data_IF_562043149658
#
_entry.id   IF_562043149658
#
_cell.length_a   1.000
_cell.length_b   1.000
_cell.length_c   1.000
_cell.angle_alpha   90.00
_cell.angle_beta   90.00
_cell.angle_gamma   90.00
#
_symmetry.space_group_name_H-M   'P 1'
#
loop_
_entity.id
_entity.type
_entity.pdbx_description
1 polymer ?
#
# COMPACT_ATOMS: atom_id res chain seq x y z
N UNK A 1 0.62 -3.60 -26.77
CA UNK A 1 0.34 -3.36 -25.00
C UNK A 1 1.70 -4.38 -24.94
N UNK A 2 2.23 -4.49 -23.75
CA UNK A 2 3.17 -5.28 -22.79
C UNK A 2 2.10 -6.13 -22.30
N UNK A 3 2.37 -7.54 -23.01
CA UNK A 3 1.71 -8.23 -22.72
C UNK A 3 1.63 -9.15 -21.42
N UNK A 4 3.11 -8.83 -20.39
CA UNK A 4 3.53 -9.51 -19.17
C UNK A 4 3.19 -8.90 -18.34
N UNK A 5 2.52 -7.48 -18.22
CA UNK A 5 2.48 -6.84 -16.92
C UNK A 5 1.14 -6.62 -16.58
N UNK A 6 0.56 -6.86 -15.63
CA UNK A 6 -0.74 -6.43 -15.16
C UNK A 6 -0.44 -4.83 -14.03
N UNK A 7 -1.31 -4.05 -14.40
CA UNK A 7 -1.12 -2.50 -13.18
C UNK A 7 -2.55 -2.96 -12.46
N UNK A 8 -2.31 -3.00 -10.96
CA UNK A 8 -3.69 -3.12 -10.11
C UNK A 8 -3.34 -2.11 -9.38
N UNK A 9 -4.55 -1.34 -8.88
CA UNK A 9 -4.78 0.03 -8.26
C UNK A 9 -6.14 -0.40 -6.85
N UNK A 10 -5.68 -0.14 -5.78
CA UNK A 10 -7.07 0.11 -5.31
C UNK A 10 -7.04 1.69 -4.98
N UNK A 11 -8.74 1.57 -4.92
CA UNK A 11 -9.25 3.20 -5.31
C UNK A 11 -10.20 3.43 -3.72
N UNK A 12 -10.06 4.35 -3.11
CA UNK A 12 -10.64 5.04 -1.48
C UNK A 12 -10.78 6.17 -1.85
N UNK A 13 -12.51 6.58 -1.95
CA UNK A 13 -12.91 8.63 -2.13
C UNK A 13 -11.18 9.24 -3.31
N UNK A 14 -10.90 8.48 -4.15
CA UNK A 14 -9.99 8.99 -4.62
C UNK A 14 -9.96 9.84 -5.51
N UNK A 15 -9.62 11.28 -5.69
CA UNK A 15 -10.01 12.79 -6.03
C UNK A 15 -9.94 12.08 -7.96
N UNK A 16 -10.97 13.04 -8.41
CA UNK A 16 -10.86 12.70 -10.12
C UNK A 16 -9.03 13.43 -10.67
N UNK A 17 -8.75 13.94 -10.21
CA UNK A 17 -7.44 14.46 -10.74
C UNK A 17 -6.66 13.24 -10.52
N UNK A 18 -7.01 12.17 -9.53
CA UNK A 18 -5.61 11.31 -9.59
C UNK A 18 -6.31 9.92 -10.41
N UNK A 19 -7.64 10.24 -10.69
CA UNK A 19 -8.17 9.08 -11.36
C UNK A 19 -7.73 9.64 -12.94
N UNK A 20 -7.85 10.80 -13.45
CA UNK A 20 -7.13 11.59 -14.44
C UNK A 20 -5.43 10.67 -14.90
N UNK A 21 -4.75 10.36 -13.54
CA UNK A 21 -3.34 10.22 -13.67
C UNK A 21 -3.36 8.93 -14.17
N UNK A 22 -4.10 7.89 -13.86
CA UNK A 22 -4.56 6.57 -14.25
C UNK A 22 -4.02 6.05 -15.62
N UNK A 23 -4.19 7.32 -16.71
CA UNK A 23 -4.38 7.72 -17.88
C UNK A 23 -2.85 7.38 -18.83
N UNK A 24 -1.81 7.07 -17.58
CA UNK A 24 -0.57 6.90 -17.73
C UNK A 24 -0.38 4.99 -17.85
N UNK A 25 -1.35 4.90 -17.59
CA UNK A 25 -0.89 2.88 -17.88
C UNK A 25 -2.05 2.38 -18.96
N UNK A 26 -2.28 3.21 -19.92
CA UNK A 26 -3.06 2.85 -20.90
C UNK A 26 -2.42 1.94 -22.00
N UNK A 27 -1.41 1.64 -22.02
CA UNK A 27 -0.61 0.63 -22.45
C UNK A 27 -0.43 -0.85 -21.90
N UNK A 28 -1.22 -0.80 -20.29
CA UNK A 28 -0.94 -2.47 -19.60
C UNK A 28 -2.76 -2.71 -19.67
N UNK A 29 -2.53 -3.87 -19.64
CA UNK A 29 -4.03 -4.66 -18.60
C UNK A 29 -3.66 -3.68 -17.54
N UNK A 30 -5.27 -3.19 -17.21
CA UNK A 30 -5.40 -3.06 -16.00
C UNK A 30 -6.34 -3.15 -14.92
N UNK A 31 -6.25 -3.44 -13.77
CA UNK A 31 -7.77 -3.98 -13.10
C UNK A 31 -7.19 -2.83 -11.42
N UNK A 32 -8.73 -2.23 -11.38
CA UNK A 32 -9.48 -1.68 -9.83
C UNK A 32 -10.29 -2.33 -9.18
N UNK A 33 -9.45 -2.00 -8.08
CA UNK A 33 -10.61 -2.24 -6.51
C UNK A 33 -11.17 -1.25 -6.25
N UNK A 34 -12.63 -0.78 -6.06
CA UNK A 34 -12.92 0.72 -5.75
C UNK A 34 -13.67 -0.07 -4.11
N UNK A 35 -12.83 0.61 -3.09
CA UNK A 35 -12.99 0.43 -1.56
C UNK A 35 -14.65 0.43 -0.60
N UNK A 36 -15.56 1.63 -1.70
CA UNK A 36 -16.35 2.52 -1.32
C UNK A 36 -16.81 2.51 -2.95
N UNK A 37 -17.30 1.48 -3.68
CA UNK A 37 -18.06 1.26 -4.81
C UNK A 37 -19.14 2.45 -5.06
N UNK A 38 -19.09 3.41 -5.42
CA UNK A 38 -20.39 4.25 -5.53
C UNK A 38 -20.46 4.00 -7.36
N UNK A 39 -21.65 4.23 -7.57
CA UNK A 39 -22.19 4.39 -8.90
C UNK A 39 -21.20 5.83 -9.53
N UNK A 40 -21.41 6.92 -9.01
CA UNK A 40 -20.53 7.75 -9.38
C UNK A 40 -18.89 7.78 -9.73
N UNK A 41 -18.15 6.78 -8.97
CA UNK A 41 -16.77 6.72 -9.12
C UNK A 41 -17.05 5.79 -10.49
N UNK A 42 -17.58 4.77 -10.73
CA UNK A 42 -18.07 4.37 -11.80
C UNK A 42 -18.14 5.10 -12.97
N UNK A 43 -18.92 6.12 -12.71
CA UNK A 43 -19.20 6.84 -14.07
C UNK A 43 -18.27 7.85 -14.02
N UNK A 44 -17.25 8.35 -13.26
CA UNK A 44 -16.18 9.10 -13.39
C UNK A 44 -15.13 8.33 -14.15
N UNK A 45 -14.82 7.13 -14.04
CA UNK A 45 -14.02 6.20 -14.35
C UNK A 45 -14.39 5.95 -15.87
N UNK A 46 -15.49 5.46 -15.90
CA UNK A 46 -15.65 5.74 -17.66
C UNK A 46 -15.64 6.87 -18.06
N UNK A 47 -15.65 8.03 -18.10
CA UNK A 47 -15.50 9.53 -18.59
C UNK A 47 -14.41 9.59 -18.57
N UNK A 48 -13.32 9.31 -17.57
CA UNK A 48 -12.00 10.05 -17.77
C UNK A 48 -10.70 8.10 -18.58
N UNK A 49 -10.82 7.44 -18.37
CA UNK A 49 -10.59 6.60 -18.96
C UNK A 49 -11.29 5.61 -20.24
N UNK A 50 -10.38 6.30 -21.56
CA UNK A 50 -10.87 5.76 -22.53
C UNK A 50 -10.52 4.53 -22.99
N UNK A 51 -9.80 3.67 -22.90
CA UNK A 51 -9.67 2.27 -22.62
C UNK A 51 -9.73 1.02 -21.71
N UNK A 52 -9.36 0.07 -22.05
CA UNK A 52 -10.01 -1.20 -21.19
C UNK A 52 -9.52 -1.31 -20.03
N UNK A 53 -10.30 -1.79 -18.90
CA UNK A 53 -9.57 -2.15 -17.55
C UNK A 53 -10.94 -2.79 -17.03
N UNK A 54 -10.42 -3.47 -16.14
CA UNK A 54 -10.91 -4.59 -15.31
C UNK A 54 -11.73 -3.47 -14.10
N UNK A 55 -12.70 -3.54 -13.42
CA UNK A 55 -13.40 -2.82 -12.42
C UNK A 55 -14.03 -4.02 -11.41
N UNK A 56 -13.74 -3.87 -10.15
CA UNK A 56 -14.71 -4.33 -9.31
C UNK A 56 -14.14 -3.05 -8.13
N UNK A 57 -15.57 -3.73 -7.37
CA UNK A 57 -15.90 -2.81 -6.10
C UNK A 57 -16.47 -3.94 -4.55
N UNK A 58 -16.21 -2.96 -3.76
CA UNK A 58 -17.07 -3.32 -2.94
C UNK A 58 -18.17 -2.41 -1.88
N UNK A 59 -19.29 -2.82 -1.46
CA UNK A 59 -19.85 -1.88 -0.21
C UNK A 59 -19.56 -1.34 0.62
N UNK A 60 -18.22 -1.41 1.12
CA UNK A 60 -17.52 -1.21 2.58
C UNK A 60 -16.00 -1.33 2.48
N UNK A 61 -15.44 -0.67 3.10
CA UNK A 61 -14.19 -0.60 2.75
C UNK A 61 -13.23 -1.99 3.90
N UNK A 62 -12.55 -2.80 2.59
CA UNK A 62 -12.21 -3.80 3.18
C UNK A 62 -10.37 -3.71 3.56
N UNK A 63 -10.17 -2.81 4.03
CA UNK A 63 -8.63 -2.25 4.10
C UNK A 63 -7.61 -2.53 2.84
N UNK A 64 -6.38 -2.65 3.18
CA UNK A 64 -5.79 -2.66 1.40
C UNK A 64 -5.06 -3.73 1.61
N UNK A 65 -4.95 -4.73 2.73
CA UNK A 65 -4.20 -6.18 2.70
C UNK A 65 -5.21 -6.77 1.60
N UNK A 66 -6.77 -6.81 2.22
CA UNK A 66 -7.98 -8.12 1.50
C UNK A 66 -8.11 -7.11 0.00
N UNK A 67 -7.97 -5.74 -0.35
CA UNK A 67 -7.98 -5.72 -1.66
C UNK A 67 -7.32 -5.72 -2.89
N UNK A 68 -5.97 -5.89 -1.74
CA UNK A 68 -4.34 -6.25 -3.08
C UNK A 68 -4.66 -7.59 -3.04
N UNK A 69 -4.53 -8.46 -1.99
CA UNK A 69 -5.14 -9.95 -1.83
C UNK A 69 -6.07 -10.66 -3.02
N UNK A 70 -7.15 -9.54 -3.29
CA UNK A 70 -8.47 -9.43 -4.38
C UNK A 70 -7.89 -9.42 -5.69
N UNK A 71 -7.28 -8.37 -5.94
CA UNK A 71 -6.47 -7.74 -7.47
C UNK A 71 -5.37 -8.51 -7.62
N UNK A 72 -4.44 -9.12 -6.77
CA UNK A 72 -3.72 -10.06 -7.23
C UNK A 72 -3.98 -11.71 -7.57
N UNK A 73 -5.16 -12.19 -7.00
CA UNK A 73 -5.71 -13.15 -7.82
C UNK A 73 -6.47 -13.23 -8.63
N UNK A 74 -6.39 -11.83 -9.48
CA UNK A 74 -7.64 -11.86 -10.60
C UNK A 74 -6.42 -11.92 -11.60
N UNK A 75 -4.47 -11.31 -11.14
CA UNK A 75 -3.46 -11.06 -12.26
C UNK A 75 -3.37 -12.32 -12.89
N UNK A 76 -3.66 -12.55 -14.50
CA UNK A 76 -3.12 -13.93 -15.34
C UNK A 76 -1.58 -13.74 -15.56
N UNK A 77 -1.23 -12.43 -15.29
CA UNK A 77 0.36 -12.04 -16.18
C UNK A 77 1.16 -12.76 -15.45
N UNK A 78 2.80 -13.00 -15.94
CA UNK A 78 3.79 -13.13 -15.26
C UNK A 78 4.20 -11.64 -13.83
N UNK A 79 3.99 -11.16 -14.18
CA UNK A 79 4.37 -9.46 -13.52
C UNK A 79 3.07 -8.51 -13.07
N UNK A 80 2.82 -7.72 -12.34
CA UNK A 80 2.20 -7.28 -11.40
C UNK A 80 2.71 -6.44 -11.48
N UNK A 81 2.55 -5.02 -11.77
CA UNK A 81 2.75 -3.45 -10.78
C UNK A 81 1.70 -3.02 -9.82
N UNK A 82 2.10 -3.26 -8.70
CA UNK A 82 1.15 -2.72 -7.60
C UNK A 82 1.62 -1.37 -7.77
N UNK A 83 0.66 -0.05 -7.68
CA UNK A 83 1.23 0.89 -7.51
C UNK A 83 0.01 1.43 -7.06
N UNK A 84 -0.24 2.99 -6.59
CA UNK A 84 -1.11 3.93 -6.14
C UNK A 84 -1.99 4.92 -6.87
N UNK A 85 -2.98 5.88 -6.96
CA UNK A 85 -3.73 6.67 -7.58
C UNK A 85 -2.56 8.04 -7.80
N UNK A 86 -1.57 8.34 -6.73
CA UNK A 86 -0.85 9.52 -6.64
C UNK A 86 0.55 8.99 -6.55
N UNK A 87 0.71 7.85 -7.77
CA UNK A 87 2.29 7.77 -8.38
C UNK A 87 2.00 8.11 -9.87
N UNK A 88 3.03 9.21 -9.73
CA UNK A 88 3.68 8.98 -11.37
C UNK A 88 4.67 8.32 -12.09
N UNK A 89 4.29 7.34 -13.01
CA UNK A 89 5.74 6.36 -13.57
C UNK A 89 5.39 6.08 -14.77
N UNK A 90 6.68 6.99 -15.32
CA UNK A 90 6.99 6.28 -16.84
C UNK A 90 6.59 5.02 -17.40
N UNK A 91 6.08 4.98 -18.62
CA UNK A 91 6.20 3.55 -19.75
C UNK A 91 7.53 2.92 -19.49
N UNK A 92 8.65 3.98 -19.72
CA UNK A 92 9.96 3.93 -19.93
C UNK A 92 10.77 3.02 -18.45
N UNK A 93 9.62 3.57 -17.29
CA UNK A 93 10.48 3.15 -16.23
C UNK A 93 9.98 1.85 -15.80
N UNK A 94 8.90 1.42 -16.08
CA UNK A 94 8.40 0.28 -16.07
C UNK A 94 8.38 -0.77 -16.77
N UNK A 95 9.24 -0.42 -18.11
CA UNK A 95 9.71 -1.51 -18.44
C UNK A 95 11.14 -1.46 -18.45
N UNK A 96 12.04 -0.78 -17.72
CA UNK A 96 13.58 -0.89 -17.14
C UNK A 96 13.40 -1.67 -15.70
N UNK A 97 11.90 -1.04 -15.29
CA UNK A 97 11.98 -2.64 -13.94
C UNK A 97 11.45 -4.16 -14.80
N UNK A 98 10.87 -4.01 -15.24
CA UNK A 98 10.88 -5.23 -15.66
C UNK A 98 11.88 -6.00 -16.54
N UNK A 99 12.77 -5.06 -17.42
CA UNK A 99 14.46 -5.95 -17.72
C UNK A 99 14.70 -6.08 -16.27
N UNK A 100 14.99 -5.61 -15.40
CA UNK A 100 15.88 -5.70 -13.96
C UNK A 100 14.91 -6.89 -13.36
N UNK A 101 13.79 -7.10 -13.07
CA UNK A 101 13.19 -8.40 -12.57
C UNK A 101 13.23 -9.67 -13.27
N UNK A 102 13.19 -9.40 -14.49
CA UNK A 102 13.93 -10.41 -15.74
C UNK A 102 15.00 -11.21 -15.54
N UNK A 103 15.84 -10.44 -15.33
CA UNK A 103 17.56 -10.51 -15.55
C UNK A 103 17.77 -11.31 -13.76
N UNK A 104 17.03 -11.09 -13.18
CA UNK A 104 17.32 -11.06 -11.70
C UNK A 104 16.47 -12.11 -11.34
N UNK A 105 16.70 -13.83 -11.43
CA UNK A 105 16.13 -14.80 -10.86
C UNK A 105 15.34 -14.80 -10.03
N UNK A 106 15.72 -14.01 -8.83
CA UNK A 106 15.89 -14.79 -7.46
C UNK A 106 15.00 -13.20 -6.58
N UNK A 107 14.52 -12.22 -7.91
CA UNK A 107 14.32 -10.96 -7.36
C UNK A 107 12.75 -11.07 -7.55
N UNK A 108 11.97 -10.82 -6.87
CA UNK A 108 10.38 -10.99 -6.21
C UNK A 108 9.87 -9.51 -6.49
N UNK A 109 10.69 -8.40 -5.84
CA UNK A 109 10.02 -7.20 -6.27
C UNK A 109 11.53 -6.32 -6.72
N UNK A 110 10.71 -5.21 -7.51
CA UNK A 110 11.88 -3.77 -7.94
C UNK A 110 10.91 -2.70 -7.98
N UNK A 111 11.37 -2.01 -7.11
CA UNK A 111 10.90 -0.39 -7.22
C UNK A 111 11.63 0.43 -8.09
N UNK A 112 11.19 1.33 -8.02
CA UNK A 112 12.07 2.69 -8.55
C UNK A 112 12.55 3.39 -7.41
N UNK A 113 13.04 4.32 -7.61
CA UNK A 113 13.67 5.27 -6.72
C UNK A 113 12.60 6.54 -6.86
N UNK A 114 11.75 7.08 -5.26
CA UNK A 114 11.23 8.65 -5.34
C UNK A 114 12.12 9.56 -5.31
N UNK A 115 11.43 10.24 -6.28
CA UNK A 115 11.79 11.65 -6.66
C UNK A 115 10.80 12.92 -6.11
N UNK A 116 11.24 13.72 -5.56
CA UNK A 116 10.17 15.10 -5.58
C UNK A 116 10.01 16.07 -6.49
N UNK A 117 11.24 16.17 -7.16
CA UNK A 117 11.73 17.00 -8.71
C UNK A 117 10.57 16.22 -9.94
N UNK A 118 10.81 16.77 -11.14
CA UNK A 118 10.11 16.42 -12.21
C UNK A 118 11.15 15.75 -12.98
N UNK A 119 11.05 14.32 -13.18
CA UNK A 119 12.11 13.62 -14.02
C UNK A 119 12.43 13.71 -15.35
N UNK A 120 13.53 14.74 -15.40
CA UNK A 120 13.91 14.94 -16.90
C UNK A 120 14.98 14.37 -17.48
N UNK A 121 15.71 13.55 -16.54
CA UNK A 121 16.92 12.72 -16.74
C UNK A 121 16.42 11.22 -18.40
N UNK A 122 17.13 11.24 -18.96
CA UNK A 122 17.35 10.32 -20.14
C UNK A 122 17.80 9.22 -19.19
N UNK A 123 16.74 7.92 -18.95
CA UNK A 123 17.33 6.76 -18.04
C UNK A 123 18.51 6.50 -19.04
N UNK A 124 19.74 5.97 -18.08
CA UNK A 124 20.72 5.31 -18.88
C UNK A 124 20.75 3.99 -19.31
N UNK A 125 21.11 2.89 -20.33
CA UNK A 125 20.90 1.96 -21.08
C UNK A 125 21.18 0.67 -19.99
N UNK A 126 22.04 1.17 -19.06
CA UNK A 126 22.13 0.18 -17.90
C UNK A 126 21.89 0.52 -16.26
N UNK A 127 20.68 -0.34 -16.20
CA UNK A 127 20.19 -0.28 -14.99
C UNK A 127 20.50 -0.69 -13.75
N UNK A 128 21.45 -0.08 -13.00
CA UNK A 128 22.03 -0.90 -11.77
C UNK A 128 20.89 -0.73 -10.76
N UNK A 129 20.77 -1.51 -10.19
CA UNK A 129 20.03 -1.58 -8.55
C UNK A 129 20.78 -2.13 -7.32
N UNK A 130 20.43 -1.96 -6.49
CA UNK A 130 20.25 -2.66 -5.22
C UNK A 130 19.72 -3.55 -4.18
N UNK A 131 20.36 -4.71 -3.49
CA UNK A 131 19.39 -5.37 -2.92
C UNK A 131 19.31 -4.68 -1.64
N UNK A 132 17.73 -4.98 -1.06
CA UNK A 132 17.27 -3.62 -0.31
C UNK A 132 16.84 -4.90 1.21
N UNK A 133 16.94 -4.75 2.16
CA UNK A 133 15.65 -5.29 3.34
C UNK A 133 14.25 -4.58 3.33
N UNK A 134 14.23 -3.64 3.07
CA UNK A 134 13.01 -2.61 2.99
C UNK A 134 13.23 -2.03 1.89
N UNK A 135 11.57 -1.77 1.32
CA UNK A 135 11.36 -1.20 0.04
C UNK A 135 10.19 0.15 0.26
N UNK A 136 10.26 1.27 -0.14
CA UNK A 136 8.40 1.71 -0.18
C UNK A 136 7.77 0.96 -0.87
N UNK A 137 6.67 0.27 -0.74
CA UNK A 137 4.98 -0.46 -1.29
C UNK A 137 4.35 0.07 -2.40
N UNK A 138 5.07 1.76 -1.89
CA UNK A 138 3.84 2.56 -3.27
C UNK A 138 3.85 1.87 -4.87
N UNK A 139 4.76 1.64 -5.20
CA UNK A 139 5.20 1.65 -6.42
C UNK A 139 6.22 0.49 -6.97
N UNK A 140 5.82 -0.92 -6.87
CA UNK A 140 6.64 -2.20 -6.69
C UNK A 140 6.23 -3.26 -7.60
N UNK A 141 7.08 -3.22 -8.84
CA UNK A 141 7.07 -4.29 -10.33
C UNK A 141 7.11 -5.69 -9.58
N UNK A 142 6.55 -6.56 -9.62
CA UNK A 142 6.62 -8.25 -8.34
C UNK A 142 6.08 -9.33 -9.65
N UNK A 143 6.90 -10.34 -9.54
CA UNK A 143 6.66 -11.65 -10.04
C UNK A 143 5.67 -12.18 -9.05
N UNK A 144 5.00 -12.42 -9.64
CA UNK A 144 3.26 -12.73 -8.85
C UNK A 144 3.20 -14.12 -8.91
N UNK A 145 3.93 -15.23 -9.48
CA UNK A 145 4.02 -16.91 -8.77
C UNK A 145 4.96 -16.27 -7.46
N UNK A 146 6.09 -15.82 -7.44
CA UNK A 146 7.12 -15.78 -6.16
C UNK A 146 6.29 -14.76 -4.81
N UNK A 147 5.68 -14.02 -5.59
CA UNK A 147 4.90 -13.54 -4.25
C UNK A 147 3.84 -14.56 -3.78
N UNK A 148 3.16 -15.31 -4.85
CA UNK A 148 1.95 -15.85 -4.56
C UNK A 148 2.79 -17.62 -3.30
N UNK A 149 3.92 -17.55 -3.42
CA UNK A 149 4.81 -18.77 -2.54
C UNK A 149 4.97 -18.20 -1.54
N UNK A 150 5.25 -17.13 -1.28
CA UNK A 150 5.20 -16.15 -0.11
C UNK A 150 3.92 -15.94 0.63
N UNK A 151 2.88 -16.03 0.17
CA UNK A 151 1.47 -16.04 0.73
C UNK A 151 1.24 -14.47 1.17
N UNK A 152 1.04 -13.71 -0.24
CA UNK A 152 0.90 -12.63 -0.29
C UNK A 152 0.28 -11.57 1.33
N UNK A 153 -0.35 -10.62 0.69
CA UNK A 153 -0.13 -9.39 2.55
C UNK A 153 -1.10 -10.35 3.55
N UNK A 154 -0.93 -10.16 4.61
CA UNK A 154 -1.48 -10.66 6.03
C UNK A 154 -2.82 -10.31 5.81
N UNK A 155 -4.13 -10.28 6.13
CA UNK A 155 -5.16 -9.70 5.77
C UNK A 155 -5.62 -9.33 7.09
N UNK A 156 -5.13 -9.35 8.47
CA UNK A 156 -5.07 -8.87 9.80
C UNK A 156 -4.98 -7.12 9.54
N UNK A 157 -3.85 -6.88 8.99
CA UNK A 157 -3.76 -5.46 8.64
C UNK A 157 -4.46 -5.03 7.59
N UNK A 158 -5.15 -4.18 8.03
CA UNK A 158 -6.26 -3.10 7.52
C UNK A 158 -5.59 -2.32 6.61
N UNK A 159 -4.54 -1.69 6.92
CA UNK A 159 -4.02 -0.24 6.42
C UNK A 159 -2.40 0.02 7.04
N UNK A 160 -1.86 -0.47 6.38
CA UNK A 160 -0.07 0.07 7.10
C UNK A 160 0.48 -1.30 7.59
N UNK A 161 1.37 -1.40 7.66
CA UNK A 161 2.31 -1.87 8.59
C UNK A 161 2.68 -3.90 7.50
N UNK A 162 1.08 -4.05 6.57
CA UNK A 162 1.11 -5.43 5.83
C UNK A 162 2.21 -5.29 5.13
N UNK A 163 3.05 -4.26 3.95
CA UNK A 163 4.12 -4.12 3.46
C UNK A 163 5.20 -4.49 4.26
N UNK A 164 5.37 -3.88 5.35
CA UNK A 164 6.03 -4.34 6.34
C UNK A 164 6.50 -5.60 6.88
N UNK A 165 5.14 -5.90 7.33
CA UNK A 165 5.05 -7.44 7.48
C UNK A 165 5.84 -8.32 6.43
N UNK A 166 5.15 -8.32 5.23
CA UNK A 166 5.45 -9.09 3.60
C UNK A 166 7.25 -9.10 3.56
N UNK A 167 7.25 -8.02 3.71
CA UNK A 167 9.01 -7.57 3.92
C UNK A 167 9.63 -8.49 4.68
N UNK A 168 9.41 -8.31 5.57
CA UNK A 168 9.85 -9.84 6.74
C UNK A 168 9.77 -11.22 6.67
N UNK A 169 8.48 -11.46 6.06
CA UNK A 169 8.87 -12.71 5.49
C UNK A 169 9.20 -13.13 4.34
N UNK A 170 9.37 -12.50 3.46
CA UNK A 170 10.43 -12.58 2.16
C UNK A 170 11.83 -12.28 2.59
N UNK A 171 12.37 -11.55 3.61
CA UNK A 171 13.56 -11.73 3.89
C UNK A 171 14.27 -13.23 4.78
N UNK A 172 12.63 -13.83 4.94
CA UNK A 172 13.27 -15.08 5.58
C UNK A 172 12.95 -16.34 4.17
N UNK A 173 13.75 -16.03 3.13
CA UNK A 173 13.56 -16.44 1.53
C UNK A 173 14.48 -16.08 1.27
N UNK A 174 15.25 -17.20 0.07
CA UNK A 174 16.11 -16.56 -1.41
C UNK A 174 15.67 -15.44 -1.81
N UNK A 175 14.42 -15.06 -2.04
CA UNK A 175 14.02 -13.90 -2.73
C UNK A 175 14.97 -12.60 -2.57
N UNK A 176 14.76 -11.82 -3.21
CA UNK A 176 15.51 -10.15 -2.93
C UNK A 176 14.77 -9.20 -3.91
N UNK A 177 14.42 -8.39 -2.57
CA UNK A 177 14.18 -7.08 -2.97
C UNK A 177 14.65 -5.90 -3.94
N UNK A 178 14.63 -5.34 -4.66
CA UNK A 178 15.44 -4.75 -5.53
C UNK A 178 14.99 -3.14 -5.42
N UNK A 179 16.26 -2.40 -5.74
CA UNK A 179 15.91 -0.94 -5.58
C UNK A 179 16.49 -0.44 -7.16
N UNK A 180 15.80 -0.42 -8.25
CA UNK A 180 16.53 0.56 -9.59
C UNK A 180 17.00 1.63 -9.02
N UNK A 181 18.65 1.95 -9.60
CA UNK A 181 19.31 2.89 -8.97
C UNK A 181 18.98 4.44 -10.25
N UNK A 182 18.66 4.04 -11.58
CA UNK A 182 18.56 4.65 -12.30
C UNK A 182 17.03 4.87 -12.84
N UNK A 183 16.43 4.23 -12.25
CA UNK A 183 14.45 4.47 -12.67
C UNK A 183 13.94 4.75 -11.65
N UNK A 184 13.16 6.38 -11.59
CA UNK A 184 12.45 6.99 -10.90
C UNK A 184 11.11 7.46 -11.31
N UNK A 185 9.99 7.23 -10.19
CA UNK A 185 8.80 7.77 -10.28
C UNK A 185 8.59 8.43 -9.01
N UNK A 186 7.59 9.64 -9.18
CA UNK A 186 7.22 10.70 -8.45
C UNK A 186 6.21 10.29 -7.37
N UNK A 187 6.12 9.65 -6.26
CA UNK A 187 5.17 9.65 -5.27
C UNK A 187 4.80 11.27 -4.94
N UNK A 188 3.33 11.66 -4.83
CA UNK A 188 2.81 12.51 -4.05
C UNK A 188 2.43 12.48 -2.77
N UNK A 189 2.31 11.16 -2.15
CA UNK A 189 2.09 11.21 -0.72
C UNK A 189 0.79 11.24 0.16
N UNK A 190 0.52 10.23 0.65
CA UNK A 190 -1.41 10.61 0.83
C UNK A 190 -2.26 10.76 0.49
N UNK A 191 -2.17 10.74 -1.42
CA UNK A 191 -3.02 11.73 -1.66
C UNK A 191 -3.44 10.97 -2.80
N UNK A 192 -3.54 9.81 -2.62
CA UNK A 192 -4.31 8.45 -3.49
C UNK A 192 -5.98 8.71 -2.81
N UNK A 193 -5.83 9.48 -1.41
CA UNK A 193 -7.70 9.42 -1.19
C UNK A 193 -7.68 10.92 -0.69
N UNK A 194 -8.81 11.14 -0.60
CA UNK A 194 -9.55 12.36 -0.06
C UNK A 194 -8.68 12.82 1.36
N UNK A 195 -8.99 14.04 1.65
CA UNK A 195 -8.24 14.85 3.22
C UNK A 195 -8.98 14.43 4.16
N UNK A 196 -10.17 14.08 3.93
CA UNK A 196 -11.45 14.12 4.94
C UNK A 196 -11.19 13.67 6.49
N UNK A 197 -11.83 14.17 7.56
CA UNK A 197 -11.74 13.92 9.11
C UNK A 197 -11.82 12.21 8.69
N UNK A 198 -12.94 11.61 8.04
CA UNK A 198 -13.15 10.31 8.26
C UNK A 198 -11.75 9.57 7.84
N UNK A 199 -11.32 10.02 6.76
CA UNK A 199 -9.78 9.10 6.47
C UNK A 199 -8.76 8.99 6.91
N UNK A 200 -8.71 10.60 7.64
CA UNK A 200 -7.41 11.14 8.53
C UNK A 200 -7.73 10.09 9.95
N UNK A 201 -9.21 9.65 10.20
CA UNK A 201 -9.51 9.14 11.45
C UNK A 201 -8.81 7.41 10.93
N UNK A 202 -9.39 6.87 10.01
CA UNK A 202 -9.18 5.73 9.44
C UNK A 202 -7.60 5.54 9.56
N UNK A 203 -6.87 6.48 8.57
CA UNK A 203 -5.50 6.36 8.81
C UNK A 203 -4.83 6.43 10.12
N UNK A 204 -4.80 7.11 10.94
CA UNK A 204 -4.57 7.31 12.24
C UNK A 204 -4.72 6.25 13.42
N UNK A 205 -6.10 5.60 13.36
CA UNK A 205 -6.47 4.50 13.67
C UNK A 205 -5.84 3.07 13.13
N UNK A 206 -5.45 2.90 12.22
CA UNK A 206 -4.79 1.79 11.38
C UNK A 206 -3.19 1.61 11.91
N UNK A 207 -2.60 2.84 11.81
CA UNK A 207 -1.56 3.05 11.89
C UNK A 207 -1.03 2.27 13.10
N UNK A 208 -1.48 2.79 14.04
CA UNK A 208 -1.18 2.60 15.41
C UNK A 208 -1.73 1.16 15.45
N UNK A 209 -2.76 0.75 15.25
CA UNK A 209 -3.00 -0.44 15.25
C UNK A 209 -1.89 -1.85 14.38
N UNK A 210 -1.49 -1.36 13.23
CA UNK A 210 -0.71 -1.88 12.49
C UNK A 210 0.67 -2.36 13.30
N UNK A 211 0.91 -0.98 14.18
CA UNK A 211 2.30 -1.29 14.74
C UNK A 211 2.33 -2.43 15.75
N UNK A 212 1.37 -1.96 16.38
CA UNK A 212 1.41 -3.86 17.93
C UNK A 212 1.23 -4.77 17.11
N UNK A 213 0.33 -4.63 16.22
CA UNK A 213 -0.50 -6.37 15.48
C UNK A 213 1.31 -6.27 14.95
N UNK A 214 2.12 -5.53 14.22
CA UNK A 214 3.04 -6.16 13.60
C UNK A 214 4.10 -6.73 14.91
N UNK A 215 4.51 -5.86 16.00
CA UNK A 215 5.05 -6.33 17.03
C UNK A 215 4.24 -7.51 17.66
N UNK A 216 3.67 -7.62 17.60
CA UNK A 216 2.56 -9.10 18.20
C UNK A 216 3.11 -10.24 16.99
N UNK A 217 3.18 -9.78 16.02
CA UNK A 217 3.31 -11.16 14.86
C UNK A 217 4.85 -11.76 15.15
N UNK A 218 5.75 -10.70 15.12
CA UNK A 218 7.28 -10.90 15.27
C UNK A 218 7.52 -11.07 16.51
N UNK A 219 6.93 -11.19 17.22
CA UNK A 219 6.90 -11.64 18.57
C UNK A 219 8.14 -10.76 19.67
N UNK A 220 7.62 -9.38 19.22
CA UNK A 220 8.10 -8.59 19.92
C UNK A 220 7.43 -7.21 20.78
N UNK A 221 6.26 -7.74 20.53
CA UNK A 221 5.70 -7.07 21.82
C UNK A 221 5.49 -6.76 22.85
N UNK A 222 6.00 -5.14 23.57
CA UNK A 222 5.79 -5.09 24.79
C UNK A 222 4.94 -4.14 25.36
N UNK A 223 4.19 -4.47 26.72
CA UNK A 223 3.13 -3.87 27.16
C UNK A 223 3.17 -2.73 27.34
N UNK A 224 4.46 -2.32 28.38
CA UNK A 224 4.98 -0.75 28.09
C UNK A 224 4.52 0.26 27.42
N UNK A 225 4.84 -0.28 26.00
CA UNK A 225 4.52 0.23 24.71
C UNK A 225 3.31 1.27 24.62
N UNK A 226 2.36 -0.61 25.08
CA UNK A 226 0.80 0.02 24.85
C UNK A 226 0.75 0.91 25.86
N UNK A 227 0.73 0.61 27.47
CA UNK A 227 0.29 1.70 27.84
C UNK A 227 1.02 3.14 27.81
N UNK A 228 2.06 3.40 27.49
CA UNK A 228 2.92 4.35 27.50
C UNK A 228 2.14 5.18 26.04
N UNK A 229 1.98 4.87 24.96
CA UNK A 229 1.39 5.45 24.05
C UNK A 229 -0.31 5.70 23.71
N UNK A 230 -1.47 4.56 24.91
CA UNK A 230 -2.37 4.64 25.41
C UNK A 230 -2.67 6.27 26.17
N UNK A 231 -1.77 6.43 27.02
CA UNK A 231 -1.61 7.55 27.78
C UNK A 231 -1.50 8.43 26.71
N UNK A 232 -0.11 8.77 26.38
CA UNK A 232 0.26 9.76 25.54
C UNK A 232 -0.64 10.11 24.50
N UNK A 233 -1.12 9.19 24.02
CA UNK A 233 -2.20 9.77 23.01
C UNK A 233 -3.79 10.26 23.80
N UNK A 234 -3.74 9.72 24.88
CA UNK A 234 -5.11 10.49 25.93
C UNK A 234 -5.15 11.33 26.31
N UNK A 235 -3.75 11.83 26.85
CA UNK A 235 -3.73 13.19 27.41
C UNK A 235 -3.58 14.00 26.27
N UNK A 236 -2.59 14.13 25.52
CA UNK A 236 -2.61 14.69 24.20
C UNK A 236 -4.04 14.87 23.32
N UNK A 237 -4.86 14.05 23.12
CA UNK A 237 -6.45 14.37 23.02
C UNK A 237 -7.26 15.13 23.83
N UNK A 238 -7.22 15.55 25.11
CA UNK A 238 -7.74 16.39 26.19
C UNK A 238 -7.00 17.72 26.18
N UNK A 239 -5.51 17.49 25.37
CA UNK A 239 -4.95 19.12 25.54
C UNK A 239 -4.81 19.51 24.26
N UNK A 240 -5.27 18.67 23.14
CA UNK A 240 -5.95 19.69 21.95
C UNK A 240 -7.29 19.57 21.68
N UNK A 241 -7.69 19.52 22.18
CA UNK A 241 -9.04 19.97 22.60
C UNK A 241 -8.99 21.24 23.47
N UNK A 242 -8.35 21.37 24.53
CA UNK A 242 -8.07 22.50 25.21
C UNK A 242 -7.65 24.07 24.47
N UNK A 243 -6.76 23.67 23.27
CA UNK A 243 -5.94 24.31 22.34
C UNK A 243 -6.35 24.59 21.14
N UNK A 244 -7.86 24.47 21.33
CA UNK A 244 -8.63 24.13 20.37
C UNK A 244 -8.22 23.90 18.95
N UNK A 245 -7.27 22.94 19.17
CA UNK A 245 -6.91 22.17 17.94
C UNK A 245 -7.53 20.69 17.16
N UNK A 246 -8.72 21.22 17.14
CA UNK A 246 -9.68 19.75 16.46
C UNK A 246 -9.35 18.58 15.63
N UNK A 247 -8.86 18.62 15.01
CA UNK A 247 -7.91 17.80 14.17
C UNK A 247 -7.24 17.08 14.43
N UNK A 248 -6.16 17.56 15.82
CA UNK A 248 -5.04 17.29 16.11
C UNK A 248 -5.72 15.72 16.98
N UNK A 249 -6.91 16.22 17.51
CA UNK A 249 -7.87 16.00 19.13
C UNK A 249 -8.01 14.50 18.41
N UNK A 250 -9.18 14.82 17.39
CA UNK A 250 -9.76 13.53 16.53
C UNK A 250 -8.61 12.43 16.40
N UNK A 251 -7.64 12.80 15.85
CA UNK A 251 -6.23 11.80 15.04
C UNK A 251 -6.05 11.47 16.29
N UNK A 252 -5.93 11.98 17.69
CA UNK A 252 -5.41 11.60 18.67
C UNK A 252 -6.26 10.07 19.05
N UNK A 253 -7.89 10.49 19.47
CA UNK A 253 -8.95 10.04 19.62
C UNK A 253 -9.13 8.57 18.46
N UNK A 254 -8.78 8.99 17.10
CA UNK A 254 -8.42 7.40 16.87
C UNK A 254 -7.68 6.88 17.06
N UNK A 255 -6.31 7.38 17.00
CA UNK A 255 -5.27 6.45 17.69
C UNK A 255 -5.41 5.51 19.22
N UNK A 256 -5.84 6.27 20.28
CA UNK A 256 -6.51 5.39 20.98
C UNK A 256 -7.44 4.02 20.82
N UNK A 257 -8.62 4.63 20.02
CA UNK A 257 -9.44 3.53 19.86
C UNK A 257 -8.82 2.68 18.85
N UNK A 258 -7.58 2.81 18.16
CA UNK A 258 -6.83 1.90 17.46
C UNK A 258 -6.13 1.12 18.42
N UNK A 259 -5.45 0.99 19.50
CA UNK A 259 -5.00 0.83 20.60
C UNK A 259 -6.18 -0.35 21.33
N UNK A 260 -7.49 0.26 21.33
CA UNK A 260 -8.01 -0.17 22.14
C UNK A 260 -8.69 -1.94 21.40
N UNK A 261 -8.97 -1.19 20.13
CA UNK A 261 -8.89 -2.39 18.78
C UNK A 261 -8.12 -3.37 19.04
N UNK A 262 -6.95 -3.11 19.10
CA UNK A 262 -5.72 -3.82 18.99
C UNK A 262 -5.57 -4.92 20.54
N UNK A 263 -5.78 -4.31 21.27
CA UNK A 263 -5.72 -4.75 22.73
C UNK A 263 -7.28 -6.03 22.63
N UNK A 264 -8.40 -5.58 22.21
CA UNK A 264 -9.87 -6.49 21.91
C UNK A 264 -9.17 -7.81 21.34
N UNK A 265 -8.10 -7.36 19.89
CA UNK A 265 -7.93 -8.45 18.70
C UNK A 265 -6.72 -9.72 19.19
N UNK A 266 -5.65 -8.80 20.47
CA UNK A 266 -5.26 -9.63 21.44
C UNK A 266 -5.37 -10.80 22.29
N UNK A 267 -6.43 -10.13 22.98
CA UNK A 267 -7.28 -11.01 24.24
C UNK A 267 -8.02 -12.15 23.53
N UNK A 268 -8.77 -11.46 21.99
CA UNK A 268 -9.46 -12.80 21.24
C UNK A 268 -8.29 -13.89 20.78
N UNK A 269 -7.53 -13.53 20.41
CA UNK A 269 -6.29 -14.47 19.91
C UNK A 269 -5.60 -14.79 20.73
N UNK A 270 -5.44 -14.62 21.79
CA UNK A 270 -4.58 -14.94 23.02
C UNK A 270 -5.47 -16.57 23.83
N UNK A 271 -6.66 -16.46 23.90
CA UNK A 271 -7.65 -17.56 24.35
C UNK A 271 -7.86 -18.45 23.41
N UNK A 272 -7.19 -18.77 22.35
CA UNK A 272 -6.90 -19.90 21.40
C UNK A 272 -6.06 -20.07 21.57
N UNK A 273 -4.53 -19.45 21.69
CA UNK A 273 -3.58 -20.39 22.16
C UNK A 273 -3.33 -21.05 23.59
N UNK A 274 -4.20 -21.41 24.15
CA UNK A 274 -4.24 -21.45 25.48
C UNK A 274 -5.12 -23.16 25.54
N UNK A 275 -5.57 -23.54 24.55
CA UNK A 275 -6.15 -24.44 24.44
C UNK A 275 -5.47 -25.46 23.13
#
# INVERSE_FOLDING_TARGET
MSSDITVILTLFKTPEKKIRQLNQYKNYKMILFDQVGSLDTKKKLKKILKYEYEYYFSSKNLGLSKASNFLLSKVKTKYCLFTQPDIIVSNLAIENLKKIIWKEKKAIFVAPKFSKKKITKKLKKNSKFEIVKKIDAACLLCDVNKLRSVGFFDEDFFLYWEDIYLMKKINNTDYKMLVAKNVYAKHEGGKSSDNSSEVNYIRSQNFIFGEFLYDFKVKKLRFIKIVRKFLQNFLLFFFNIFIFELKQSINNFAKVHGIVKFILFYLRNFSFIKK
#
